data_IF_863099018351
#
_entry.id   IF_863099018351
#
_cell.length_a   1.000
_cell.length_b   1.000
_cell.length_c   1.000
_cell.angle_alpha   90.00
_cell.angle_beta   90.00
_cell.angle_gamma   90.00
#
_symmetry.space_group_name_H-M   'P 1'
#
loop_
_entity.id
_entity.type
_entity.pdbx_description
1 polymer ?
#
# COMPACT_ATOMS: atom_id res chain seq x y z
N UNK A 1 -16.60 15.43 -13.51
CA UNK A 1 -15.85 14.14 -12.96
C UNK A 1 -15.97 14.13 -11.55
N UNK A 2 -16.91 13.29 -11.13
CA UNK A 2 -16.63 13.07 -9.50
C UNK A 2 -15.63 11.16 -9.41
N UNK A 3 -14.73 12.76 -8.18
CA UNK A 3 -13.74 11.54 -7.45
C UNK A 3 -14.54 11.08 -6.39
N UNK A 4 -14.58 9.43 -6.73
CA UNK A 4 -14.78 8.37 -6.01
C UNK A 4 -13.94 8.29 -5.05
N UNK A 5 -13.61 8.15 -3.21
CA UNK A 5 -13.04 7.36 -2.87
C UNK A 5 -12.43 5.99 -2.75
N UNK A 6 -10.93 5.67 -3.03
CA UNK A 6 -10.77 4.48 -3.89
C UNK A 6 -10.43 3.52 -2.34
N UNK A 7 -11.68 3.30 -1.73
CA UNK A 7 -11.50 1.99 -0.90
C UNK A 7 -10.60 1.01 -1.97
N UNK A 8 -9.84 0.42 -1.36
CA UNK A 8 -9.25 -1.01 -2.00
C UNK A 8 -10.91 -1.78 -1.59
N UNK A 9 -10.77 -1.92 -3.57
CA UNK A 9 -12.06 -2.76 -3.74
C UNK A 9 -11.67 -4.44 -2.97
N UNK A 10 -13.00 -5.23 -2.82
CA UNK A 10 -13.31 -6.15 -2.28
C UNK A 10 -12.14 -7.58 -2.89
N UNK A 11 -12.20 -7.18 -4.44
CA UNK A 11 -11.34 -8.24 -4.75
C UNK A 11 -10.11 -8.35 -5.05
N UNK A 12 -9.74 -7.74 -4.25
CA UNK A 12 -8.02 -6.99 -3.88
C UNK A 12 -7.67 -7.70 -2.88
N UNK A 13 -8.11 -8.07 -1.87
CA UNK A 13 -7.92 -8.92 -0.80
C UNK A 13 -6.58 -10.15 -0.70
N UNK A 14 -5.76 -10.07 -0.18
CA UNK A 14 -4.60 -10.94 -0.16
C UNK A 14 -5.20 -11.79 -0.19
N UNK A 15 -6.36 -12.54 0.84
CA UNK A 15 -6.98 -13.33 1.30
C UNK A 15 -7.70 -14.35 -0.44
N UNK A 16 -8.57 -13.19 -0.87
CA UNK A 16 -8.75 -13.72 -2.36
C UNK A 16 -8.26 -13.86 -3.04
N UNK A 17 -6.95 -12.94 -3.40
CA UNK A 17 -5.76 -13.66 -4.07
C UNK A 17 -5.36 -15.58 -3.68
N UNK A 18 -5.08 -15.61 -2.79
CA UNK A 18 -5.03 -16.79 -2.02
C UNK A 18 -5.95 -17.52 -2.30
N UNK A 19 -7.44 -16.98 -2.42
CA UNK A 19 -8.49 -18.55 -2.45
C UNK A 19 -8.13 -18.71 -4.31
N UNK A 20 -7.79 -17.88 -4.87
CA UNK A 20 -7.59 -18.66 -6.49
C UNK A 20 -6.43 -18.97 -6.84
N UNK A 21 -5.41 -18.86 -6.00
CA UNK A 21 -4.32 -20.08 -6.27
C UNK A 21 -4.36 -21.17 -5.58
N UNK A 22 -5.04 -21.15 -4.28
CA UNK A 22 -5.47 -22.64 -3.81
C UNK A 22 -6.84 -23.54 -5.00
N UNK A 23 -7.83 -22.89 -4.90
CA UNK A 23 -8.89 -23.00 -6.17
C UNK A 23 -8.07 -23.92 -7.57
N UNK A 24 -7.05 -22.90 -8.12
CA UNK A 24 -6.02 -23.66 -9.21
C UNK A 24 -5.64 -24.34 -9.20
N UNK A 25 -4.71 -24.79 -8.25
CA UNK A 25 -3.35 -25.86 -7.73
C UNK A 25 -3.77 -27.28 -6.97
N UNK A 26 -4.81 -27.03 -6.01
CA UNK A 26 -5.31 -28.09 -5.30
C UNK A 26 -6.43 -28.49 -5.75
N UNK A 27 -7.26 -27.59 -6.32
CA UNK A 27 -8.83 -28.41 -6.60
C UNK A 27 -8.76 -28.31 -8.39
N UNK A 28 -8.02 -27.99 -8.99
CA UNK A 28 -8.04 -28.15 -10.61
C UNK A 28 -8.31 -27.52 -11.18
N UNK A 29 -9.98 -26.63 -10.37
CA UNK A 29 -10.57 -25.44 -11.28
C UNK A 29 -10.38 -24.62 -12.34
N UNK A 30 -11.16 -24.63 -13.49
CA UNK A 30 -10.60 -23.62 -14.59
C UNK A 30 -10.98 -22.23 -14.36
N UNK A 31 -10.22 -21.41 -15.06
CA UNK A 31 -10.18 -20.06 -15.18
C UNK A 31 -11.44 -19.28 -14.99
N UNK A 32 -13.02 -19.87 -15.53
CA UNK A 32 -14.06 -19.42 -15.69
C UNK A 32 -14.57 -19.94 -14.65
N UNK A 33 -14.24 -20.98 -13.69
CA UNK A 33 -14.94 -21.23 -12.90
C UNK A 33 -14.62 -21.10 -11.37
N UNK A 34 -13.44 -20.25 -11.46
CA UNK A 34 -12.75 -19.25 -10.39
C UNK A 34 -13.22 -18.15 -10.70
N UNK A 35 -13.73 -17.55 -11.67
CA UNK A 35 -13.81 -16.01 -11.79
C UNK A 35 -15.30 -16.65 -11.23
N UNK A 36 -15.99 -17.02 -11.69
CA UNK A 36 -17.35 -16.81 -11.31
C UNK A 36 -17.35 -16.65 -9.41
N UNK A 37 -17.08 -18.21 -9.29
CA UNK A 37 -16.18 -18.01 -7.32
C UNK A 37 -16.24 -16.88 -7.09
N UNK A 38 -14.66 -16.20 -7.44
CA UNK A 38 -14.44 -14.87 -6.78
C UNK A 38 -14.93 -13.76 -7.59
N UNK A 39 -16.34 -13.66 -8.42
CA UNK A 39 -17.00 -12.33 -9.02
C UNK A 39 -16.04 -11.34 -9.10
N UNK A 40 -14.84 -12.12 -9.90
CA UNK A 40 -13.96 -11.16 -10.85
C UNK A 40 -14.01 -11.50 -12.41
N UNK A 41 -12.97 -10.55 -13.35
CA UNK A 41 -13.12 -11.27 -14.51
C UNK A 41 -11.88 -12.59 -14.66
N UNK A 42 -12.25 -12.99 -15.40
CA UNK A 42 -10.98 -14.03 -15.90
C UNK A 42 -9.41 -13.44 -15.91
N UNK A 43 -9.56 -12.84 -16.77
CA UNK A 43 -8.52 -11.33 -16.55
C UNK A 43 -7.32 -11.21 -15.30
N UNK A 44 -7.97 -11.08 -14.31
CA UNK A 44 -8.12 -10.85 -13.04
C UNK A 44 -7.38 -12.31 -12.65
N UNK A 45 -8.08 -13.34 -12.87
CA UNK A 45 -7.43 -14.74 -12.67
C UNK A 45 -6.32 -14.96 -12.98
N UNK A 46 -6.30 -14.99 -14.85
CA UNK A 46 -4.86 -15.01 -15.05
C UNK A 46 -3.88 -14.05 -14.65
N UNK A 47 -4.12 -12.83 -14.06
CA UNK A 47 -3.16 -12.17 -13.83
C UNK A 47 -2.55 -12.60 -12.47
N UNK A 48 -3.21 -12.76 -11.36
CA UNK A 48 -2.90 -13.63 -10.36
C UNK A 48 -2.03 -15.04 -10.20
N UNK A 49 -2.51 -15.41 -11.15
CA UNK A 49 -1.84 -16.67 -11.47
C UNK A 49 -0.48 -16.63 -12.36
N UNK A 50 -0.66 -16.10 -13.00
CA UNK A 50 0.71 -15.19 -13.97
C UNK A 50 1.64 -14.72 -12.68
N UNK A 51 1.33 -14.27 -12.07
CA UNK A 51 2.33 -13.55 -10.84
C UNK A 51 2.82 -14.60 -10.03
N UNK A 52 1.57 -15.42 -9.60
CA UNK A 52 2.56 -16.62 -8.63
C UNK A 52 2.90 -17.90 -9.37
N UNK A 53 3.01 -17.90 -10.74
CA UNK A 53 4.10 -18.71 -11.48
C UNK A 53 5.18 -17.69 -11.55
N UNK A 54 5.22 -16.45 -12.17
CA UNK A 54 6.33 -16.15 -12.06
C UNK A 54 7.22 -15.82 -10.91
N UNK A 55 6.79 -15.09 -9.74
CA UNK A 55 7.36 -15.09 -8.40
C UNK A 55 7.20 -16.17 -7.40
N UNK A 56 6.45 -16.97 -7.36
CA UNK A 56 5.88 -17.34 -6.49
C UNK A 56 4.83 -16.99 -4.96
N UNK A 57 4.92 -15.66 -5.76
CA UNK A 57 3.85 -14.37 -4.61
C UNK A 57 2.95 -14.03 -5.50
N UNK A 58 1.97 -13.62 -4.35
CA UNK A 58 0.33 -13.66 -5.13
C UNK A 58 0.52 -11.63 -5.15
N UNK A 59 1.47 -11.32 -4.38
CA UNK A 59 0.90 -9.63 -4.65
C UNK A 59 2.26 -9.23 -5.40
N UNK A 60 2.52 -8.40 -6.25
CA UNK A 60 3.91 -7.49 -6.85
C UNK A 60 4.68 -7.31 -5.83
N UNK A 61 6.20 -8.07 -6.30
CA UNK A 61 7.27 -8.12 -4.56
C UNK A 61 8.00 -6.92 -5.68
N UNK A 62 7.70 -6.17 -7.04
CA UNK A 62 8.33 -4.79 -7.55
C UNK A 62 7.03 -3.78 -7.85
N UNK A 63 6.12 -3.93 -6.94
CA UNK A 63 5.04 -3.04 -6.83
C UNK A 63 5.79 -1.67 -5.74
N UNK A 64 5.89 -1.04 -6.21
CA UNK A 64 6.82 0.38 -5.80
C UNK A 64 5.41 1.39 -4.94
N UNK A 65 5.82 1.10 -3.71
CA UNK A 65 5.40 2.32 -3.20
C UNK A 65 5.15 3.40 -3.78
N UNK A 66 3.29 3.95 -3.96
CA UNK A 66 3.22 5.03 -4.97
C UNK A 66 4.07 6.31 -4.16
N UNK A 67 4.82 7.10 -4.82
CA UNK A 67 4.87 8.44 -4.09
C UNK A 67 6.15 8.76 -3.94
N UNK A 68 6.29 9.94 -3.34
CA UNK A 68 7.83 10.27 -3.05
C UNK A 68 8.52 9.83 -1.99
N UNK A 69 9.38 9.32 -1.84
CA UNK A 69 10.15 8.99 0.13
C UNK A 69 9.90 10.11 0.88
N UNK A 70 9.20 9.93 1.85
CA UNK A 70 8.55 11.10 2.55
C UNK A 70 10.32 11.48 3.28
N UNK A 71 10.36 12.93 3.34
CA UNK A 71 12.31 13.68 4.12
C UNK A 71 11.54 13.27 5.42
N UNK A 72 10.24 13.37 6.06
CA UNK A 72 10.05 13.43 7.62
C UNK A 72 9.65 11.98 8.04
N UNK A 73 10.23 11.37 9.20
CA UNK A 73 9.71 10.37 9.37
C UNK A 73 8.64 10.70 10.53
N UNK A 74 8.42 9.44 11.32
CA UNK A 74 7.49 10.35 12.13
C UNK A 74 7.82 10.66 13.16
N UNK A 75 9.01 10.50 13.72
CA UNK A 75 9.66 11.14 14.91
C UNK A 75 9.93 12.23 14.71
N UNK A 76 10.07 12.99 13.97
CA UNK A 76 10.10 14.10 13.20
C UNK A 76 8.71 15.04 13.04
N UNK A 77 7.74 14.29 12.72
CA UNK A 77 6.53 14.63 12.80
C UNK A 77 5.76 14.86 14.19
N UNK A 78 6.06 13.93 14.74
CA UNK A 78 5.83 13.97 16.50
C UNK A 78 6.98 15.46 17.43
N UNK A 79 7.59 15.49 16.76
CA UNK A 79 8.67 16.74 16.85
C UNK A 79 8.02 17.96 16.58
N UNK A 80 7.88 18.12 15.92
CA UNK A 80 6.91 19.35 14.88
C UNK A 80 5.76 19.38 15.32
N UNK A 81 4.59 18.50 16.15
CA UNK A 81 3.83 18.71 16.52
C UNK A 81 3.56 19.51 17.64
N UNK A 82 4.26 18.70 18.67
CA UNK A 82 5.11 19.23 19.99
C UNK A 82 5.49 20.45 20.17
N UNK A 83 6.38 20.74 19.19
CA UNK A 83 6.72 22.04 18.74
C UNK A 83 5.62 23.59 18.54
N UNK A 84 4.77 23.14 17.33
CA UNK A 84 4.14 24.14 17.07
C UNK A 84 2.33 23.89 18.40
N UNK A 85 2.07 23.01 19.03
CA UNK A 85 1.86 22.94 20.67
C UNK A 85 2.16 23.78 21.75
N UNK A 86 3.62 23.76 21.71
CA UNK A 86 3.74 25.02 22.74
C UNK A 86 4.25 26.46 21.96
N UNK A 87 4.45 26.64 20.83
CA UNK A 87 4.37 27.98 20.17
C UNK A 87 4.02 27.81 19.16
N UNK A 88 3.03 27.95 18.93
CA UNK A 88 1.60 28.25 17.30
C UNK A 88 1.90 29.22 16.38
N UNK A 89 2.52 30.26 17.47
CA UNK A 89 3.07 31.73 16.35
C UNK A 89 4.65 31.47 15.39
N UNK A 90 4.91 30.06 15.52
CA UNK A 90 6.60 30.05 14.87
C UNK A 90 6.11 30.14 13.60
N UNK A 91 7.39 30.54 12.84
CA UNK A 91 7.65 30.76 11.73
C UNK A 91 8.12 29.29 10.96
N UNK A 92 7.78 28.88 9.50
CA UNK A 92 8.22 27.90 9.15
C UNK A 92 9.82 27.49 8.89
N UNK A 93 10.52 29.02 8.62
CA UNK A 93 12.24 28.66 8.93
C UNK A 93 12.77 28.61 10.32
N UNK A 94 12.12 29.18 11.63
CA UNK A 94 12.08 28.63 12.56
C UNK A 94 12.42 27.49 13.12
N UNK A 95 11.08 26.46 12.48
CA UNK A 95 10.46 25.41 12.64
C UNK A 95 11.88 24.15 12.16
N UNK A 96 12.11 24.54 10.67
CA UNK A 96 13.36 24.11 9.89
C UNK A 96 14.13 24.07 10.96
N UNK A 97 14.97 25.26 11.38
CA UNK A 97 16.27 25.62 12.27
C UNK A 97 16.08 24.66 13.22
N UNK A 98 15.31 24.65 14.21
CA UNK A 98 14.74 23.84 15.27
C UNK A 98 15.06 22.22 15.13
N UNK A 99 14.02 21.90 14.14
CA UNK A 99 13.94 20.17 13.55
C UNK A 99 15.76 19.88 13.01
N UNK A 100 16.27 20.60 12.29
CA UNK A 100 17.89 20.51 11.85
C UNK A 100 18.67 20.59 13.08
N UNK A 101 18.51 21.71 14.08
CA UNK A 101 19.54 21.16 15.59
C UNK A 101 19.34 20.26 16.02
N UNK A 102 17.48 19.61 16.38
CA UNK A 102 17.35 18.84 17.06
C UNK A 102 17.88 17.04 16.51
N UNK A 103 18.11 17.27 15.05
CA UNK A 103 18.62 15.68 14.47
C UNK A 103 19.85 16.22 14.47
N UNK A 104 20.54 16.56 14.63
CA UNK A 104 22.07 17.11 14.69
C UNK A 104 22.83 16.95 15.80
N UNK A 105 22.17 17.04 17.43
CA UNK A 105 22.69 16.32 18.60
C UNK A 105 22.62 15.13 19.36
N UNK A 106 22.26 14.14 18.19
CA UNK A 106 22.65 12.44 18.21
C UNK A 106 23.89 12.48 17.48
#
# INVERSE_FOLDING_TARGET
RNKTSIMPGPFTSQEMRQNIVFWRFEQHRTALEISLLARCSEKTVYNVLRLYRDYGQINNPFARCRGRPRILDTIDMEYIHALLQANPTMYLDELQEQLFTARNKD
#
